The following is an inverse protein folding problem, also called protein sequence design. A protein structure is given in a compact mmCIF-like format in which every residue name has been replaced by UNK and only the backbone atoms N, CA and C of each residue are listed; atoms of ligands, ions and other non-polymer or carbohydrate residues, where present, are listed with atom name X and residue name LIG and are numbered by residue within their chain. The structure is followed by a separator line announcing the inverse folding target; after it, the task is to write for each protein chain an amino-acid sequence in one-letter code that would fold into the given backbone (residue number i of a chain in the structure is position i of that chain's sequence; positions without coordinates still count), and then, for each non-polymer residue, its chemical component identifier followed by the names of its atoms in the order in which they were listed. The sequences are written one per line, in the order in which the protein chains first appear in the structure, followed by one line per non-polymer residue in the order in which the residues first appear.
data_IF_321315345798
#
_entry.id   IF_321315345798
#
_cell.length_a   1.000
_cell.length_b   1.000
_cell.length_c   1.000
_cell.angle_alpha   90.00
_cell.angle_beta   90.00
_cell.angle_gamma   90.00
#
_symmetry.space_group_name_H-M   'P 1'
#
loop_
_entity.id
_entity.type
_entity.pdbx_description
1 polymer ?
#
# COMPACT_ATOMS: atom_id res chain seq x y z
N UNK A 1 0.49 34.81 -31.34
CA UNK A 1 -1.02 34.96 -30.90
C UNK A 1 -1.17 33.55 -30.60
N UNK A 2 -0.82 32.85 -30.89
CA UNK A 2 -1.18 31.10 -30.24
C UNK A 2 -0.09 30.66 -29.15
N UNK A 3 0.85 31.03 -29.05
CA UNK A 3 2.07 31.18 -27.84
C UNK A 3 1.36 32.01 -26.52
N UNK A 4 0.64 33.07 -26.71
CA UNK A 4 -0.22 33.58 -25.81
C UNK A 4 -0.88 33.08 -25.12
N UNK A 5 -1.87 32.37 -26.04
CA UNK A 5 -2.90 31.14 -26.17
C UNK A 5 -2.48 30.23 -24.53
N UNK A 6 -1.63 29.66 -25.33
CA UNK A 6 -0.94 28.09 -24.54
C UNK A 6 -0.61 28.51 -23.04
N UNK A 7 0.07 29.74 -22.88
CA UNK A 7 0.63 29.76 -21.81
C UNK A 7 -0.82 30.70 -20.59
N UNK A 8 -1.72 31.71 -21.16
CA UNK A 8 -2.91 31.70 -20.76
C UNK A 8 -3.95 30.66 -20.16
N UNK A 9 -4.06 29.69 -21.26
CA UNK A 9 -4.44 28.30 -20.60
C UNK A 9 -3.88 27.52 -19.56
N UNK A 10 -2.55 27.04 -19.45
CA UNK A 10 -1.29 26.72 -18.81
C UNK A 10 -2.02 27.19 -17.52
N UNK A 11 -1.94 28.61 -17.47
CA UNK A 11 -2.13 29.72 -16.40
C UNK A 11 -3.29 29.30 -15.61
N UNK A 12 -4.63 29.14 -16.14
CA UNK A 12 -5.70 28.43 -15.88
C UNK A 12 -5.81 27.24 -15.32
N UNK A 13 -5.46 26.55 -15.99
CA UNK A 13 -4.96 24.85 -15.39
C UNK A 13 -4.59 24.81 -13.91
N UNK A 14 -3.13 25.81 -13.89
CA UNK A 14 -2.52 25.45 -13.01
C UNK A 14 -3.13 26.14 -11.55
N UNK A 15 -3.87 27.23 -11.87
CA UNK A 15 -4.54 28.03 -11.46
C UNK A 15 -6.13 27.13 -10.67
N UNK A 16 -7.05 26.36 -11.74
CA UNK A 16 -7.85 25.76 -11.16
C UNK A 16 -7.36 24.56 -10.26
N UNK A 17 -6.14 23.82 -10.56
CA UNK A 17 -5.68 22.52 -9.64
C UNK A 17 -5.49 23.04 -8.67
N UNK A 18 -4.88 24.18 -8.70
CA UNK A 18 -4.51 24.67 -7.42
C UNK A 18 -5.65 24.60 -6.36
N UNK A 19 -6.71 25.21 -6.49
CA UNK A 19 -7.87 25.54 -6.10
C UNK A 19 -8.75 23.97 -5.70
N UNK A 20 -8.43 23.44 -6.67
CA UNK A 20 -9.15 21.81 -6.49
C UNK A 20 -8.28 20.85 -5.63
N UNK A 21 -6.91 21.25 -5.26
CA UNK A 21 -6.08 20.77 -4.38
C UNK A 21 -6.21 21.19 -2.97
N UNK A 22 -6.67 22.34 -2.74
CA UNK A 22 -7.04 23.32 -1.50
C UNK A 22 -8.14 22.97 -1.04
N UNK A 23 -9.25 22.38 -1.49
CA UNK A 23 -10.67 21.64 -1.21
C UNK A 23 -9.96 20.12 -0.83
N UNK A 24 -9.28 19.22 -1.40
CA UNK A 24 -9.04 17.69 -1.45
C UNK A 24 -8.39 17.33 -0.14
N UNK A 25 -7.23 18.45 0.14
CA UNK A 25 -6.08 17.92 0.79
C UNK A 25 -6.15 18.93 1.48
N UNK A 26 -6.46 18.48 3.03
CA UNK A 26 -6.25 19.78 4.45
C UNK A 26 -5.17 20.03 4.50
N UNK A 27 -3.80 18.89 4.37
CA UNK A 27 -2.31 19.65 4.53
C UNK A 27 -2.04 20.36 3.31
N UNK A 28 -2.34 20.69 2.29
CA UNK A 28 -2.29 21.35 1.35
C UNK A 28 -2.89 23.05 1.21
N UNK A 29 -4.20 22.60 1.99
CA UNK A 29 -4.79 23.50 2.59
C UNK A 29 -4.17 24.71 3.41
N UNK A 30 -3.63 23.90 4.36
CA UNK A 30 -2.97 24.34 5.62
C UNK A 30 -1.36 24.92 4.76
N UNK A 31 -0.86 24.39 4.08
CA UNK A 31 0.36 24.78 3.25
C UNK A 31 -0.05 26.31 3.18
N UNK A 32 -0.99 26.35 1.73
CA UNK A 32 -1.66 27.65 1.25
C UNK A 32 -1.39 28.57 2.66
N UNK A 33 -2.21 28.38 3.64
CA UNK A 33 -2.73 29.27 4.44
C UNK A 33 -1.36 29.61 5.47
N UNK A 34 -0.10 28.92 5.51
CA UNK A 34 1.19 29.14 6.19
C UNK A 34 1.73 30.13 4.89
N UNK A 35 1.78 29.75 3.20
CA UNK A 35 2.55 30.81 2.98
C UNK A 35 1.95 31.86 2.69
N UNK A 36 0.60 32.01 3.34
CA UNK A 36 0.05 33.79 2.82
C UNK A 36 0.20 34.29 4.06
N UNK A 37 0.18 33.88 5.44
CA UNK A 37 0.37 34.20 6.72
C UNK A 37 1.97 34.88 6.83
N UNK A 38 3.04 34.49 5.72
CA UNK A 38 4.43 35.62 5.55
C UNK A 38 5.13 34.27 6.91
N UNK A 39 4.57 33.40 7.28
CA UNK A 39 5.83 33.32 8.54
C UNK A 39 6.57 32.51 8.32
N UNK A 40 7.37 32.19 6.92
CA UNK A 40 8.16 31.79 6.45
C UNK A 40 9.62 31.32 7.29
N UNK A 41 9.94 32.33 7.73
CA UNK A 41 11.16 32.59 8.80
C UNK A 41 11.29 32.13 10.59
N UNK A 42 10.03 31.52 11.12
CA UNK A 42 10.13 31.22 12.42
C UNK A 42 9.57 30.34 12.19
N UNK A 43 9.20 29.07 11.22
CA UNK A 43 9.06 27.38 11.27
C UNK A 43 10.62 26.76 11.32
N UNK A 44 11.69 26.99 11.44
CA UNK A 44 12.94 26.37 11.16
C UNK A 44 13.21 26.24 12.48
N UNK A 45 13.38 27.04 13.26
CA UNK A 45 13.93 26.88 14.83
C UNK A 45 13.13 26.29 15.61
N UNK A 46 11.71 26.50 15.60
CA UNK A 46 10.41 26.12 16.04
C UNK A 46 10.49 24.07 16.02
N UNK A 47 10.81 24.33 14.83
CA UNK A 47 10.78 22.40 14.33
C UNK A 47 11.89 21.85 14.78
N UNK A 48 13.22 22.55 14.47
CA UNK A 48 14.23 21.93 15.32
C UNK A 48 14.27 21.85 16.95
N UNK A 49 13.55 22.52 17.75
CA UNK A 49 13.23 22.54 19.00
C UNK A 49 12.05 21.52 19.53
N UNK A 50 11.00 21.64 18.62
CA UNK A 50 10.15 20.60 18.77
C UNK A 50 10.10 18.94 18.82
N UNK A 51 11.29 19.09 17.46
CA UNK A 51 11.84 17.73 17.53
C UNK A 51 12.82 17.19 18.66
N UNK A 52 13.49 17.85 19.31
CA UNK A 52 14.42 17.41 20.22
C UNK A 52 13.36 17.12 21.52
N UNK A 53 12.61 17.57 21.86
CA UNK A 53 11.63 17.19 22.91
C UNK A 53 10.73 16.21 22.43
N UNK A 54 10.38 15.99 21.51
CA UNK A 54 9.48 14.95 21.47
C UNK A 54 10.54 13.31 21.24
N UNK A 55 11.67 13.49 21.08
CA UNK A 55 12.35 12.99 21.02
C UNK A 55 13.21 12.01 22.42
N UNK A 56 13.20 13.01 23.32
CA UNK A 56 13.44 12.90 24.51
C UNK A 56 11.99 12.19 25.66
N UNK A 57 11.12 12.76 25.67
CA UNK A 57 9.96 12.21 25.60
C UNK A 57 9.72 10.69 25.21
N UNK A 58 9.90 10.14 24.20
CA UNK A 58 10.04 9.31 23.72
C UNK A 58 11.14 8.07 24.86
N UNK A 59 12.27 8.36 24.63
CA UNK A 59 13.41 7.98 25.68
C UNK A 59 12.62 7.62 27.26
N UNK A 60 12.70 8.73 27.54
CA UNK A 60 12.19 8.59 28.86
C UNK A 60 10.63 7.73 28.88
N UNK A 61 9.86 7.49 27.79
CA UNK A 61 8.77 6.54 27.85
C UNK A 61 9.37 4.90 27.87
N UNK A 62 10.52 4.78 27.02
CA UNK A 62 11.49 3.59 27.03
C UNK A 62 12.00 3.25 27.98
N UNK A 63 12.95 4.09 28.49
CA UNK A 63 13.19 3.38 30.05
C UNK A 63 12.06 3.51 31.37
N UNK A 64 10.97 4.32 31.12
CA UNK A 64 9.99 3.90 31.97
C UNK A 64 9.35 2.23 31.57
N UNK A 65 9.45 2.28 30.30
CA UNK A 65 9.27 0.31 30.14
C UNK A 65 10.03 -0.54 30.14
N UNK A 66 10.95 -0.23 30.25
CA UNK A 66 12.16 -1.57 30.39
C UNK A 66 12.21 -1.41 31.83
N UNK A 67 11.98 -0.77 32.62
CA UNK A 67 11.95 -0.44 34.27
C UNK A 67 10.59 -1.68 34.83
N UNK A 68 9.43 -1.70 33.70
CA UNK A 68 8.03 -2.25 34.45
C UNK A 68 8.54 -3.76 33.80
N UNK A 69 9.78 -4.07 32.77
CA UNK A 69 9.64 -5.53 31.90
C UNK A 69 10.85 -6.19 33.64
N UNK A 70 11.87 -5.12 34.00
CA UNK A 70 12.90 -5.91 34.88
C UNK A 70 11.76 -6.60 35.86
N UNK A 71 10.61 -5.92 36.50
CA UNK A 71 9.26 -6.43 37.46
C UNK A 71 8.20 -7.28 37.07
N UNK A 72 8.40 -8.06 36.15
CA UNK A 72 7.21 -8.94 35.82
C UNK A 72 7.56 -10.18 36.75
N UNK A 73 6.88 -10.60 37.53
CA UNK A 73 7.17 -12.30 38.29
C UNK A 73 7.08 -13.58 36.92
N UNK A 74 7.91 -14.62 36.88
CA UNK A 74 8.26 -15.38 35.94
C UNK A 74 6.41 -16.43 35.77
N UNK A 75 5.63 -16.32 37.11
CA UNK A 75 4.25 -16.78 36.53
C UNK A 75 3.30 -16.83 35.60
N UNK A 76 3.94 -15.71 34.90
CA UNK A 76 2.56 -15.19 33.81
C UNK A 76 2.47 -15.61 32.14
N UNK A 77 3.66 -16.75 32.30
CA UNK A 77 4.01 -17.14 31.07
C UNK A 77 2.51 -18.58 30.61
N UNK A 78 1.28 -18.31 30.40
CA UNK A 78 0.18 -19.40 29.92
C UNK A 78 -0.73 -18.57 29.29
N UNK A 79 -0.69 -17.97 28.17
CA UNK A 79 -1.92 -17.41 27.62
C UNK A 79 -0.71 -16.83 25.81
N UNK A 80 -0.49 -17.98 25.41
CA UNK A 80 0.07 -17.76 23.97
C UNK A 80 -1.44 -16.81 22.89
N UNK A 81 -1.20 -15.94 23.11
CA UNK A 81 -2.35 -15.03 21.91
C UNK A 81 -1.61 -15.26 20.16
N UNK A 82 -2.66 -16.79 20.02
CA UNK A 82 -2.39 -17.15 18.46
C UNK A 82 -2.20 -15.43 17.63
N UNK A 83 -1.01 -15.43 17.32
CA UNK A 83 -0.98 -14.30 15.90
C UNK A 83 -1.76 -14.62 15.21
N UNK A 84 -2.68 -13.72 14.96
CA UNK A 84 -3.04 -13.65 13.23
C UNK A 84 -2.42 -13.64 11.94
N UNK A 85 -1.86 -14.95 11.44
CA UNK A 85 -1.25 -15.58 10.29
C UNK A 85 -1.83 -14.70 9.34
N UNK A 86 -2.77 -13.95 9.03
CA UNK A 86 -3.26 -13.21 8.32
C UNK A 86 -3.40 -11.73 7.98
N UNK A 87 -2.74 -11.16 9.44
CA UNK A 87 -3.45 -9.71 9.54
C UNK A 87 -2.72 -8.60 8.76
N UNK A 88 -1.80 -9.05 7.43
CA UNK A 88 -1.28 -7.53 6.80
C UNK A 88 -2.69 -8.05 5.64
N UNK A 89 -3.53 -9.29 5.26
CA UNK A 89 -4.53 -8.97 4.31
C UNK A 89 -5.63 -8.13 4.96
N UNK A 90 -6.11 -7.26 3.85
CA UNK A 90 -7.66 -6.16 4.70
C UNK A 90 -8.46 -7.06 5.41
N UNK A 91 -9.10 -6.80 5.87
CA UNK A 91 -9.99 -7.49 6.23
C UNK A 91 -11.71 -8.04 5.31
N UNK A 92 -11.89 -7.10 4.27
CA UNK A 92 -12.68 -7.46 3.53
C UNK A 92 -12.41 -8.38 2.69
N UNK A 93 -10.67 -8.33 2.52
CA UNK A 93 -10.49 -9.44 1.49
C UNK A 93 -10.14 -11.19 2.20
N UNK A 94 -9.89 -10.77 3.57
CA UNK A 94 -9.73 -11.63 4.25
C UNK A 94 -11.08 -13.00 4.66
N UNK A 95 -12.00 -12.26 5.15
CA UNK A 95 -13.04 -13.30 5.39
C UNK A 95 -13.81 -13.77 4.10
N UNK A 96 -13.54 -13.00 2.76
CA UNK A 96 -14.06 -13.57 1.40
C UNK A 96 -12.99 -14.89 1.33
N UNK A 97 -11.46 -14.80 1.38
CA UNK A 97 -10.88 -15.49 1.08
C UNK A 97 -10.72 -17.14 2.03
N UNK A 98 -10.53 -16.43 3.47
CA UNK A 98 -10.59 -17.63 4.36
C UNK A 98 -11.91 -18.52 4.63
N UNK A 99 -12.82 -18.55 3.83
CA UNK A 99 -14.30 -19.27 4.10
C UNK A 99 -13.78 -20.20 2.65
N UNK A 100 -12.79 -20.43 1.95
CA UNK A 100 -13.00 -20.62 0.78
C UNK A 100 -11.23 -21.21 0.11
N UNK A 101 -10.44 -21.07 1.07
CA UNK A 101 -9.15 -20.55 0.53
C UNK A 101 -8.35 -21.06 2.30
N UNK A 102 -7.41 -22.30 1.71
CA UNK A 102 -6.34 -22.44 3.06
C UNK A 102 -5.32 -21.73 3.07
N UNK A 103 -4.94 -20.07 2.85
CA UNK A 103 -4.35 -19.00 2.57
C UNK A 103 -3.34 -19.76 3.95
N UNK A 104 -1.76 -19.64 3.72
CA UNK A 104 -0.58 -19.71 4.68
C UNK A 104 0.59 -18.78 4.05
N UNK A 105 1.33 -18.13 5.42
CA UNK A 105 1.70 -17.16 5.16
C UNK A 105 3.12 -17.46 5.01
N UNK A 106 3.74 -17.18 3.89
CA UNK A 106 4.66 -17.79 2.94
C UNK A 106 5.84 -16.76 3.32
N UNK A 107 6.93 -17.09 3.52
CA UNK A 107 8.37 -16.01 3.69
C UNK A 107 8.46 -15.35 2.33
N UNK A 108 8.44 -13.64 1.94
CA UNK A 108 8.98 -13.01 1.02
C UNK A 108 9.97 -13.82 0.16
N UNK A 109 9.63 -14.47 -0.75
CA UNK A 109 10.70 -14.81 -1.67
C UNK A 109 10.14 -14.15 -2.93
N UNK A 110 10.99 -13.03 -3.37
CA UNK A 110 10.49 -12.20 -4.47
C UNK A 110 9.78 -12.38 -5.42
N UNK A 111 9.29 -11.55 -5.62
CA UNK A 111 7.80 -11.90 -6.45
C UNK A 111 8.82 -11.12 -8.25
N UNK A 112 8.98 -12.66 -8.65
CA UNK A 112 9.30 -12.52 -10.08
C UNK A 112 10.00 -11.28 -11.08
N UNK A 113 11.09 -11.52 -10.76
CA UNK A 113 11.88 -10.46 -11.65
C UNK A 113 12.20 -9.06 -11.83
N UNK A 114 11.42 -8.55 -10.65
CA UNK A 114 11.51 -7.25 -10.24
C UNK A 114 13.28 -6.29 -9.71
N UNK A 115 13.89 -6.07 -10.31
CA UNK A 115 14.77 -5.25 -9.53
C UNK A 115 15.21 -4.71 -8.52
N UNK A 116 14.99 -5.70 -7.50
CA UNK A 116 15.13 -4.74 -6.06
C UNK A 116 14.16 -3.70 -5.64
N UNK A 117 12.67 -4.19 -5.76
CA UNK A 117 12.03 -3.33 -4.46
C UNK A 117 12.80 -2.83 -3.03
N UNK A 118 13.66 -2.27 -2.76
CA UNK A 118 14.23 -2.01 -2.30
C UNK A 118 13.14 -0.73 -1.18
N UNK A 119 12.08 -0.63 -1.44
CA UNK A 119 10.89 0.47 -1.66
C UNK A 119 9.70 -0.04 -0.88
N UNK A 120 9.04 -1.43 -1.17
CA UNK A 120 7.80 -1.16 -1.05
C UNK A 120 7.94 -2.60 -0.42
N UNK A 121 7.25 -2.68 0.59
CA UNK A 121 6.78 -3.38 1.87
C UNK A 121 5.78 -3.91 1.25
N UNK A 122 5.59 -5.75 1.29
CA UNK A 122 4.72 -6.94 1.30
C UNK A 122 4.89 -7.93 1.47
N UNK A 123 3.80 -8.80 2.32
CA UNK A 123 3.68 -10.21 2.69
C UNK A 123 3.13 -11.26 1.31
N UNK A 124 3.32 -12.22 1.29
CA UNK A 124 3.11 -13.02 1.01
C UNK A 124 2.01 -13.92 1.75
N UNK A 125 1.42 -14.74 0.78
CA UNK A 125 0.52 -15.53 1.06
C UNK A 125 0.24 -16.93 -0.01
N UNK A 126 0.16 -18.26 0.59
CA UNK A 126 -0.22 -19.23 -0.47
C UNK A 126 -1.32 -19.96 -0.66
N UNK A 127 -1.84 -20.79 -1.15
CA UNK A 127 -2.94 -21.74 -0.84
C UNK A 127 -2.82 -22.93 -2.34
N UNK A 128 -1.68 -23.74 -1.70
CA UNK A 128 -0.70 -24.85 -2.58
C UNK A 128 -1.72 -25.79 -3.37
N UNK A 129 -2.96 -25.91 -2.71
CA UNK A 129 -3.91 -26.97 -2.91
C UNK A 129 -4.91 -26.25 -4.57
N UNK A 130 -5.63 -25.02 -3.74
CA UNK A 130 -5.83 -23.92 -5.14
C UNK A 130 -4.63 -23.32 -6.08
N UNK A 131 -3.59 -23.64 -5.81
CA UNK A 131 -2.81 -23.04 -6.87
C UNK A 131 -2.48 -21.22 -6.98
N UNK A 132 -2.87 -20.61 -5.85
CA UNK A 132 -2.73 -19.03 -5.92
C UNK A 132 -1.43 -19.15 -4.93
N UNK A 133 -1.13 -18.11 -5.29
CA UNK A 133 -0.24 -17.20 -4.78
C UNK A 133 -0.74 -15.15 -4.53
N UNK A 134 -0.94 -14.71 -3.18
CA UNK A 134 -1.11 -13.92 -2.94
C UNK A 134 -0.09 -12.70 -2.58
N UNK A 135 -0.01 -11.71 -2.71
CA UNK A 135 0.68 -10.52 -2.09
C UNK A 135 0.49 -9.29 -2.12
N UNK A 136 0.27 -9.12 -0.81
CA UNK A 136 -0.69 -7.69 -0.48
C UNK A 136 0.88 -6.92 0.07
N UNK A 137 0.61 -5.72 -0.72
CA UNK A 137 1.31 -4.70 -0.87
C UNK A 137 0.85 -3.45 0.19
N UNK A 138 1.76 -2.84 1.19
CA UNK A 138 1.30 -1.23 1.86
C UNK A 138 1.36 -0.30 0.83
N UNK A 139 1.30 -0.45 -0.04
CA UNK A 139 0.80 0.92 -1.55
C UNK A 139 -0.44 0.95 -2.17
N UNK A 140 -0.80 2.13 -2.66
CA UNK A 140 -1.63 2.15 -3.35
C UNK A 140 -1.65 1.68 -4.56
N UNK A 141 -2.62 1.53 -5.43
CA UNK A 141 -3.09 0.80 -6.51
C UNK A 141 -1.82 1.49 -7.52
N UNK A 142 -2.39 3.08 -7.98
CA UNK A 142 -1.44 3.64 -8.33
C UNK A 142 0.42 3.61 -8.43
N UNK A 143 0.22 3.25 -7.63
CA UNK A 143 2.08 3.23 -6.98
C UNK A 143 2.24 1.90 -7.45
N UNK A 144 1.69 1.04 -7.29
CA UNK A 144 1.95 -0.53 -7.50
C UNK A 144 1.91 -0.40 -9.32
N UNK A 145 0.69 0.47 -9.84
CA UNK A 145 0.33 0.26 -11.34
C UNK A 145 1.80 0.80 -12.14
N UNK A 146 2.12 1.97 -11.81
CA UNK A 146 3.59 2.98 -11.94
C UNK A 146 4.54 1.87 -11.83
N UNK A 147 4.89 1.58 -10.75
CA UNK A 147 5.86 0.78 -9.90
C UNK A 147 6.15 -0.77 -11.07
N UNK A 148 4.84 -1.59 -11.19
CA UNK A 148 5.19 -2.54 -12.21
C UNK A 148 4.99 -2.26 -13.53
N UNK A 149 4.79 -1.32 -14.33
CA UNK A 149 5.21 -0.13 -15.59
C UNK A 149 6.31 -0.36 -15.64
N UNK A 150 7.05 0.27 -14.83
CA UNK A 150 8.56 0.52 -14.83
C UNK A 150 9.72 -0.71 -14.53
N UNK A 151 9.37 -1.33 -13.45
CA UNK A 151 10.16 -2.56 -13.29
C UNK A 151 9.61 -4.19 -13.29
N UNK A 152 8.77 -4.34 -14.00
CA UNK A 152 8.51 -5.63 -14.06
C UNK A 152 8.43 -6.12 -16.01
N UNK A 153 8.40 -7.26 -16.20
CA UNK A 153 8.71 -7.87 -17.34
C UNK A 153 7.29 -8.03 -17.71
N UNK A 154 6.13 -7.93 -17.44
CA UNK A 154 4.85 -7.73 -17.62
C UNK A 154 4.02 -6.69 -18.19
N UNK A 155 3.39 -6.60 -19.16
CA UNK A 155 2.40 -5.91 -20.20
C UNK A 155 1.03 -5.65 -19.01
N UNK A 156 1.15 -3.89 -18.10
CA UNK A 156 -0.26 -4.00 -17.70
C UNK A 156 -1.11 -3.74 -17.98
N UNK A 157 -2.40 -4.28 -18.60
CA UNK A 157 -3.64 -4.11 -19.08
C UNK A 157 -4.95 -3.69 -18.24
N UNK A 158 -4.51 -2.34 -18.18
CA UNK A 158 -6.39 -1.43 -17.60
C UNK A 158 -7.36 -1.67 -18.26
N UNK A 159 -7.64 -2.08 -19.43
CA UNK A 159 -8.87 -2.90 -20.61
C UNK A 159 -9.78 -2.95 -20.24
N UNK A 160 -9.49 -4.12 -19.52
CA UNK A 160 -10.24 -4.95 -18.93
C UNK A 160 -10.26 -5.37 -17.26
N UNK A 161 -11.30 -4.55 -16.84
CA UNK A 161 -11.20 -4.14 -15.58
C UNK A 161 -12.15 -5.59 -14.75
N UNK A 162 -11.58 -6.57 -14.04
CA UNK A 162 -12.48 -7.39 -13.40
C UNK A 162 -14.09 -6.77 -12.83
N UNK A 163 -13.11 -6.27 -11.28
CA UNK A 163 -13.92 -5.71 -10.03
C UNK A 163 -13.04 -4.48 -9.43
N UNK A 164 -13.40 -3.26 -8.86
CA UNK A 164 -13.31 -2.19 -8.52
C UNK A 164 -12.25 -1.72 -9.34
N UNK A 165 -10.47 -0.85 -8.66
CA UNK A 165 -9.77 -0.98 -9.43
C UNK A 165 -9.12 -2.19 -9.81
N UNK A 166 -8.80 -2.35 -11.29
CA UNK A 166 -8.10 -3.48 -11.03
C UNK A 166 -7.54 -3.25 -12.30
N UNK A 167 -6.27 -3.96 -12.52
CA UNK A 167 -5.80 -3.87 -14.04
C UNK A 167 -4.97 -5.96 -13.58
N UNK A 168 -5.08 -6.33 -15.16
CA UNK A 168 -4.07 -7.44 -15.53
C UNK A 168 -2.57 -7.12 -15.80
N UNK A 169 -1.82 -8.39 -15.06
CA UNK A 169 -0.36 -8.24 -15.93
C UNK A 169 -0.02 -9.54 -16.46
N UNK A 170 0.12 -9.12 -18.03
CA UNK A 170 0.66 -9.48 -18.98
C UNK A 170 1.30 -10.67 -19.17
N UNK A 171 1.90 -11.50 -19.14
CA UNK A 171 3.38 -12.06 -19.43
C UNK A 171 3.76 -11.80 -21.06
N UNK A 172 5.08 -11.60 -21.13
CA UNK A 172 5.30 -11.56 -22.34
C UNK A 172 5.30 -12.41 -23.34
N UNK A 173 5.69 -13.92 -22.92
CA UNK A 173 5.76 -15.19 -23.06
C UNK A 173 4.33 -15.83 -22.15
N UNK A 174 3.82 -16.56 -23.30
CA UNK A 174 2.58 -17.18 -22.38
C UNK A 174 2.61 -18.31 -21.87
N UNK A 175 1.91 -18.56 -20.15
CA UNK A 175 2.48 -18.72 -19.40
C UNK A 175 1.01 -19.94 -18.63
N UNK A 176 0.87 -20.73 -17.91
CA UNK A 176 -0.10 -21.57 -16.87
C UNK A 176 -1.33 -20.47 -16.26
N UNK A 177 -0.88 -18.97 -15.92
CA UNK A 177 -0.86 -18.33 -14.46
C UNK A 177 -2.07 -17.30 -15.37
N UNK A 178 -2.96 -16.77 -14.37
CA UNK A 178 -3.43 -15.74 -14.97
C UNK A 178 -2.80 -14.60 -13.23
N UNK A 179 -2.54 -13.38 -13.65
CA UNK A 179 -2.49 -12.71 -13.10
C UNK A 179 -3.11 -10.94 -12.77
N UNK A 180 -3.22 -10.67 -11.83
CA UNK A 180 -4.23 -9.22 -11.49
C UNK A 180 -4.27 -8.73 -10.51
N UNK A 181 -3.92 -7.06 -10.31
CA UNK A 181 -3.86 -6.27 -8.92
C UNK A 181 -5.13 -5.80 -9.20
N UNK A 182 -5.37 -6.04 -7.49
CA UNK A 182 -6.57 -5.15 -6.75
C UNK A 182 -6.26 -4.22 -6.07
N UNK A 183 -7.05 -2.83 -6.11
CA UNK A 183 -7.14 -2.39 -5.11
C UNK A 183 -8.34 -2.68 -4.22
N UNK A 184 -7.58 -2.78 -2.85
CA UNK A 184 -8.56 -3.10 -1.57
C UNK A 184 -7.83 -1.77 -0.12
N UNK A 185 -9.34 -1.41 0.07
CA UNK A 185 -8.96 -0.25 1.08
C UNK A 185 -7.83 0.48 0.48
N UNK A 186 -6.93 0.80 1.40
CA UNK A 186 -5.54 1.71 1.25
C UNK A 186 -4.64 0.94 0.46
N UNK A 187 -4.57 -0.48 0.54
CA UNK A 187 -3.76 -1.69 -0.07
C UNK A 187 -4.31 -2.06 -1.64
N UNK A 188 -2.85 -2.77 -2.06
CA UNK A 188 -2.95 -2.91 -3.16
C UNK A 188 -2.69 -4.75 -2.76
N UNK A 189 -3.93 -5.91 -3.47
CA UNK A 189 -3.17 -7.19 -3.78
C UNK A 189 -3.42 -7.76 -5.36
N UNK A 190 -2.26 -8.01 -5.13
CA UNK A 190 -1.74 -9.13 -6.38
C UNK A 190 -2.42 -10.41 -6.19
N UNK A 191 -3.05 -11.00 -7.05
CA UNK A 191 -3.30 -12.84 -7.39
C UNK A 191 -2.13 -13.31 -8.56
N UNK A 192 -1.61 -14.39 -8.33
CA UNK A 192 -1.62 -15.27 -8.93
C UNK A 192 -1.90 -16.90 -8.95
N UNK A 193 -2.74 -16.60 -9.98
CA UNK A 193 -3.58 -18.09 -9.77
C UNK A 193 -3.36 -19.11 -11.04
N UNK A 194 -3.55 -20.15 -11.14
CA UNK A 194 -3.56 -20.94 -11.99
C UNK A 194 -4.66 -21.14 -13.14
N UNK A 195 -4.78 -20.82 -14.76
CA UNK A 195 -5.84 -20.75 -15.28
C UNK A 195 -7.24 -21.34 -15.00
N UNK A 196 -6.77 -22.67 -14.74
CA UNK A 196 -8.08 -23.79 -14.54
C UNK A 196 -8.74 -23.19 -13.49
N UNK A 197 -7.97 -22.84 -12.31
CA UNK A 197 -8.60 -21.80 -10.88
C UNK A 197 -9.38 -21.03 -11.32
N UNK A 198 -8.67 -19.98 -12.35
CA UNK A 198 -9.32 -18.86 -12.35
C UNK A 198 -10.48 -18.34 -12.11
N UNK A 199 -11.95 -19.19 -12.70
CA UNK A 199 -13.08 -18.56 -12.35
C UNK A 199 -13.81 -19.57 -11.30
N UNK A 200 -12.94 -19.89 -10.75
CA UNK A 200 -13.55 -20.38 -9.09
C UNK A 200 -13.53 -19.39 -8.23
N UNK A 201 -12.18 -18.82 -8.74
CA UNK A 201 -11.53 -17.42 -7.75
C UNK A 201 -12.45 -16.40 -8.14
N UNK A 202 -12.84 -16.17 -9.33
CA UNK A 202 -13.65 -15.09 -9.52
C UNK A 202 -15.21 -15.37 -9.09
N UNK A 203 -15.79 -16.20 -9.35
CA UNK A 203 -16.85 -16.31 -7.67
C UNK A 203 -16.67 -16.30 -6.80
N UNK A 204 -15.32 -16.76 -5.99
CA UNK A 204 -15.33 -16.38 -4.22
C UNK A 204 -15.20 -14.66 -4.14
N UNK A 205 -14.15 -14.33 -5.44
CA UNK A 205 -14.39 -12.47 -5.52
C UNK A 205 -15.21 -12.01 -5.60
N UNK A 206 -16.30 -12.11 -5.82
CA UNK A 206 -17.66 -11.48 -6.44
C UNK A 206 -18.53 -12.28 -5.26
N UNK A 207 -18.59 -13.27 -4.54
CA UNK A 207 -19.74 -13.42 -3.69
C UNK A 207 -19.36 -12.90 -2.22
#
# INVERSE_FOLDING_TARGET
MRTISYFISFLALFLFTNIVLSFYSETYHNFLKEIKSGNSKKTEEVRITEKNNTDIKWVEKLDEHIEKIENIPENALSEEKEIDVLEKIPSSLRNILTESLKLEKAENVWFYDLRSPKNIAYSTYKDEEFGIILYVFEKWYWEIEEFLKQNSKYWVNETNNFFWYSFYLNPIKKDDRVRFVIQIQWKSAWFEVIKSNYEKLKTILLN
#
